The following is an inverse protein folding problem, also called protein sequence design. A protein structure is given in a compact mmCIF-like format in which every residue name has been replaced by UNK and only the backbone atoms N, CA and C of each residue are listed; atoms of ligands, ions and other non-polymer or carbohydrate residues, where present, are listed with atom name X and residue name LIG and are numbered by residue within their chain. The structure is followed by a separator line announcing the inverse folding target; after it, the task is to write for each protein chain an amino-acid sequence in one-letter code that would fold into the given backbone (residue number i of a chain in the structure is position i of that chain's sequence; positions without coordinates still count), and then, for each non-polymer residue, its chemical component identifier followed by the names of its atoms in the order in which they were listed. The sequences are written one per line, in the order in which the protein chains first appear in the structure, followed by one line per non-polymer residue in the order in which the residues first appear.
data_IF_833467463192
#
_entry.id   IF_833467463192
#
_cell.length_a   1.000
_cell.length_b   1.000
_cell.length_c   1.000
_cell.angle_alpha   90.00
_cell.angle_beta   90.00
_cell.angle_gamma   90.00
#
_symmetry.space_group_name_H-M   'P 1'
#
loop_
_entity.id
_entity.type
_entity.pdbx_description
1 polymer ?
#
# COMPACT_ATOMS: atom_id res chain seq x y z
N UNK A 1 43.85 -12.15 23.73
CA UNK A 1 42.20 -12.10 24.33
C UNK A 1 41.12 -12.93 23.76
N UNK A 2 40.38 -14.23 24.64
CA UNK A 2 39.81 -14.51 23.52
C UNK A 2 38.03 -13.53 23.43
N UNK A 3 38.51 -12.98 21.67
CA UNK A 3 37.05 -12.49 21.63
C UNK A 3 35.65 -13.72 21.74
N UNK A 4 35.08 -13.78 22.74
CA UNK A 4 33.99 -14.51 22.88
C UNK A 4 33.00 -13.98 21.80
N UNK A 5 32.30 -14.60 21.12
CA UNK A 5 31.37 -14.23 19.90
C UNK A 5 30.18 -13.64 21.05
N UNK A 6 29.24 -13.07 21.31
CA UNK A 6 28.08 -12.59 22.01
C UNK A 6 27.24 -13.68 21.92
N UNK A 7 26.72 -14.37 23.16
CA UNK A 7 26.15 -15.38 23.12
C UNK A 7 24.48 -14.80 23.59
N UNK A 8 24.54 -13.88 24.44
CA UNK A 8 22.98 -13.30 24.54
C UNK A 8 22.49 -12.36 23.10
N UNK A 9 21.38 -11.68 23.60
CA UNK A 9 21.04 -10.10 22.69
C UNK A 9 21.86 -8.93 23.66
N UNK A 10 21.79 -9.28 24.92
CA UNK A 10 22.55 -7.81 26.01
C UNK A 10 23.82 -8.00 25.74
N UNK A 11 24.53 -8.92 25.61
CA UNK A 11 25.66 -8.86 25.25
C UNK A 11 26.16 -8.25 23.57
N UNK A 12 25.32 -8.79 22.53
CA UNK A 12 25.39 -8.31 21.50
C UNK A 12 25.36 -6.90 21.62
N UNK A 13 24.24 -6.05 22.42
CA UNK A 13 23.80 -4.80 22.18
C UNK A 13 25.32 -3.91 23.07
N UNK A 14 25.69 -4.73 23.86
CA UNK A 14 26.95 -4.39 24.11
C UNK A 14 27.82 -4.21 24.55
N UNK A 15 28.42 -4.98 23.02
CA UNK A 15 29.54 -5.51 22.45
C UNK A 15 29.34 -4.32 20.88
N UNK A 16 28.67 -4.59 20.45
CA UNK A 16 28.01 -4.38 19.01
C UNK A 16 27.19 -3.13 18.60
N UNK A 17 26.70 -2.44 19.60
CA UNK A 17 25.99 -1.66 19.03
C UNK A 17 26.48 -0.69 18.29
N UNK A 18 27.56 0.00 18.81
CA UNK A 18 27.86 1.16 17.39
C UNK A 18 28.10 0.33 16.08
N UNK A 19 28.75 -0.75 16.07
CA UNK A 19 28.90 -1.42 14.83
C UNK A 19 27.66 -1.71 13.95
N UNK A 20 26.78 -1.98 14.97
CA UNK A 20 25.50 -2.33 14.07
C UNK A 20 24.89 -1.48 14.19
N UNK A 21 24.61 0.05 14.39
CA UNK A 21 24.07 1.02 14.28
C UNK A 21 24.95 1.50 12.84
N UNK A 22 26.33 1.67 12.64
CA UNK A 22 27.38 1.87 11.29
C UNK A 22 26.76 0.94 10.42
N UNK A 23 26.61 -0.37 10.76
CA UNK A 23 26.05 -1.25 9.43
C UNK A 23 24.88 -0.69 8.90
N UNK A 24 24.24 -0.65 9.84
CA UNK A 24 22.52 -0.12 9.22
C UNK A 24 22.73 1.07 8.59
N UNK A 25 23.32 1.90 8.90
CA UNK A 25 23.20 3.38 8.21
C UNK A 25 23.80 2.72 7.06
N UNK A 26 24.95 2.37 6.74
CA UNK A 26 25.81 2.33 5.25
C UNK A 26 24.53 1.18 4.38
N UNK A 27 23.88 -0.15 5.36
CA UNK A 27 23.07 -0.72 4.22
C UNK A 27 22.02 -0.08 3.90
N UNK A 28 21.20 1.28 4.85
CA UNK A 28 19.84 1.59 4.36
C UNK A 28 20.85 2.48 2.92
N UNK A 29 22.02 3.52 2.91
CA UNK A 29 22.25 4.18 1.94
C UNK A 29 22.01 3.51 0.98
N UNK A 30 22.85 2.46 0.82
CA UNK A 30 22.88 1.31 -0.08
C UNK A 30 21.38 0.98 -1.04
N UNK A 31 20.70 0.46 0.17
CA UNK A 31 19.21 0.07 -0.37
C UNK A 31 18.16 0.73 -0.80
N UNK A 32 18.65 2.32 -0.27
CA UNK A 32 17.87 3.63 -0.50
C UNK A 32 16.25 3.35 0.25
N UNK A 33 16.47 3.46 1.54
CA UNK A 33 16.30 3.49 2.55
C UNK A 33 15.72 4.79 3.16
N UNK A 34 14.69 5.34 3.78
CA UNK A 34 14.55 6.26 4.59
C UNK A 34 15.18 6.34 5.90
N UNK A 35 16.10 7.41 6.15
CA UNK A 35 16.35 7.02 7.17
C UNK A 35 16.17 7.24 8.92
N UNK A 36 14.48 7.61 8.45
CA UNK A 36 13.32 7.53 9.62
C UNK A 36 13.27 6.06 9.98
N UNK A 37 13.61 4.56 8.94
CA UNK A 37 13.66 3.34 9.25
C UNK A 37 14.75 2.51 10.16
N UNK A 38 15.49 3.75 9.96
CA UNK A 38 16.98 2.86 10.62
C UNK A 38 16.39 2.05 12.57
N UNK A 39 15.40 2.91 13.01
CA UNK A 39 15.08 2.17 14.25
C UNK A 39 14.06 0.99 14.22
N UNK A 40 13.25 1.21 12.79
CA UNK A 40 12.98 -0.18 12.73
C UNK A 40 14.03 -1.41 12.10
N UNK A 41 14.55 -1.17 11.10
CA UNK A 41 15.71 -2.10 10.10
C UNK A 41 16.50 -2.63 12.03
N UNK A 42 16.84 -1.76 12.87
CA UNK A 42 17.01 -1.89 14.60
C UNK A 42 16.60 -3.37 14.86
N UNK A 43 15.39 -2.58 15.15
CA UNK A 43 14.24 -3.60 15.89
C UNK A 43 14.24 -4.88 15.30
N UNK A 44 13.90 -5.07 13.63
CA UNK A 44 14.05 -6.28 13.22
C UNK A 44 15.08 -7.16 12.97
N UNK A 45 16.55 -6.41 12.88
CA UNK A 45 17.52 -7.55 12.91
C UNK A 45 17.74 -7.89 14.25
N UNK A 46 17.60 -7.32 15.47
CA UNK A 46 16.92 -8.00 17.22
C UNK A 46 16.54 -8.93 16.97
N UNK A 47 15.36 -9.27 16.46
CA UNK A 47 14.38 -9.98 16.49
C UNK A 47 14.40 -10.89 15.73
N UNK A 48 15.25 -10.32 14.45
CA UNK A 48 15.76 -12.01 13.55
C UNK A 48 17.02 -12.82 13.94
N UNK A 49 17.27 -12.00 15.39
CA UNK A 49 18.30 -12.64 15.89
C UNK A 49 17.84 -13.66 16.92
N UNK A 50 17.12 -13.21 17.18
CA UNK A 50 15.73 -14.52 18.68
C UNK A 50 15.06 -15.17 17.66
N UNK A 51 14.45 -15.01 17.06
CA UNK A 51 13.64 -15.90 16.37
C UNK A 51 14.06 -17.31 15.50
N UNK A 52 15.59 -16.95 15.10
CA UNK A 52 16.56 -17.58 14.29
C UNK A 52 17.55 -18.06 14.97
N UNK A 53 17.75 -17.71 16.49
CA UNK A 53 18.86 -18.40 16.85
C UNK A 53 20.31 -18.34 16.20
N UNK A 54 20.47 -16.92 15.92
CA UNK A 54 21.75 -16.91 14.77
C UNK A 54 22.53 -16.71 15.95
N UNK A 55 22.94 -16.11 16.66
CA UNK A 55 24.01 -16.29 17.57
C UNK A 55 24.43 -17.71 17.86
N UNK A 56 23.65 -18.16 18.20
CA UNK A 56 24.13 -19.98 18.23
C UNK A 56 24.61 -20.66 16.96
N UNK A 57 24.29 -20.59 16.17
CA UNK A 57 24.38 -20.54 14.48
C UNK A 57 25.59 -19.91 14.15
N UNK A 58 26.01 -19.39 14.79
CA UNK A 58 27.62 -18.42 14.18
C UNK A 58 28.71 -19.57 14.50
N UNK A 59 29.38 -19.75 12.65
CA UNK A 59 30.75 -20.50 12.83
C UNK A 59 31.16 -19.67 12.58
N UNK A 60 32.76 -19.73 13.35
CA UNK A 60 33.40 -18.45 13.17
C UNK A 60 34.83 -18.97 12.63
N UNK A 61 34.85 -20.34 11.81
CA UNK A 61 35.91 -20.77 10.86
C UNK A 61 35.17 -20.18 9.70
N UNK A 62 33.56 -19.93 9.24
CA UNK A 62 33.64 -19.29 7.90
C UNK A 62 33.86 -17.82 7.56
N UNK A 63 33.60 -16.93 8.64
CA UNK A 63 34.08 -15.45 8.61
C UNK A 63 34.04 -14.84 9.88
N UNK A 64 34.37 -13.57 9.78
CA UNK A 64 34.42 -13.00 10.91
C UNK A 64 33.02 -12.28 11.11
N UNK A 65 32.81 -11.92 13.00
CA UNK A 65 31.03 -12.21 13.09
C UNK A 65 30.37 -10.83 12.69
N UNK A 66 31.82 -9.96 12.25
CA UNK A 66 31.08 -8.40 12.17
C UNK A 66 30.26 -8.67 10.47
N UNK A 67 31.07 -9.81 9.74
CA UNK A 67 31.07 -10.31 8.39
C UNK A 67 29.39 -10.70 8.62
N UNK A 68 29.48 -11.51 9.39
CA UNK A 68 28.19 -12.17 9.96
C UNK A 68 27.01 -11.46 10.30
N UNK A 69 26.90 -10.48 10.94
CA UNK A 69 26.15 -9.11 11.24
C UNK A 69 25.89 -8.30 10.26
N UNK A 70 26.56 -8.21 9.15
CA UNK A 70 26.52 -7.80 7.73
C UNK A 70 25.71 -7.94 6.89
N UNK A 71 25.67 -9.37 6.91
CA UNK A 71 25.03 -10.22 5.95
C UNK A 71 23.24 -10.41 6.84
N UNK A 72 23.56 -10.25 7.78
CA UNK A 72 21.83 -11.06 8.28
C UNK A 72 21.36 -9.20 8.39
N UNK A 73 22.26 -8.05 8.38
CA UNK A 73 21.94 -6.39 8.40
C UNK A 73 20.83 -6.61 6.83
N UNK A 74 22.14 -6.71 5.79
CA UNK A 74 22.05 -6.59 4.29
C UNK A 74 20.29 -7.45 4.13
N UNK A 75 20.22 -8.69 4.58
CA UNK A 75 19.11 -9.55 4.72
C UNK A 75 17.83 -9.07 4.71
N UNK A 76 17.91 -8.08 6.00
CA UNK A 76 16.57 -7.10 6.67
C UNK A 76 16.62 -5.84 5.83
N UNK A 77 17.70 -5.19 5.64
CA UNK A 77 17.70 -4.22 4.57
C UNK A 77 17.12 -4.40 3.44
N UNK A 78 17.42 -5.65 2.36
CA UNK A 78 16.96 -6.20 1.56
C UNK A 78 15.57 -6.71 1.65
N UNK A 79 15.43 -6.79 2.34
CA UNK A 79 13.56 -7.53 2.47
C UNK A 79 12.87 -6.69 2.63
N UNK A 80 13.22 -5.30 3.27
CA UNK A 80 12.47 -3.77 3.27
C UNK A 80 12.40 -3.58 2.07
N UNK A 81 13.60 -2.79 1.42
CA UNK A 81 13.69 -2.23 -0.05
C UNK A 81 13.09 -3.22 -0.83
N UNK A 82 13.28 -4.42 -1.14
CA UNK A 82 12.25 -4.90 -1.43
C UNK A 82 10.08 -4.95 -1.21
N UNK A 83 9.98 -4.95 0.28
CA UNK A 83 8.71 -4.37 0.27
C UNK A 83 8.07 -3.08 -0.07
N UNK A 84 9.12 -2.08 0.11
CA UNK A 84 8.86 -0.67 0.12
C UNK A 84 8.92 -0.46 -1.95
N UNK A 85 9.55 -1.59 -2.58
CA UNK A 85 9.54 -1.28 -3.84
C UNK A 85 8.37 -1.80 -4.56
N UNK A 86 8.34 -2.89 -3.67
CA UNK A 86 6.66 -3.96 -4.00
C UNK A 86 5.73 -2.48 -4.13
N UNK A 87 5.28 -1.94 -2.92
CA UNK A 87 4.73 -0.72 -2.46
C UNK A 87 4.35 0.17 -3.31
N UNK A 88 5.87 0.82 -4.04
CA UNK A 88 6.09 1.59 -4.88
C UNK A 88 5.30 1.42 -6.69
N UNK A 89 5.83 0.11 -6.36
CA UNK A 89 5.53 -0.61 -8.33
C UNK A 89 4.12 -0.98 -7.79
N UNK A 90 3.16 -1.30 -6.55
CA UNK A 90 2.16 -1.27 -6.49
C UNK A 90 1.07 0.19 -6.97
N UNK A 91 1.29 1.03 -6.64
CA UNK A 91 1.04 2.37 -7.12
C UNK A 91 1.11 2.77 -8.74
N UNK A 92 2.79 2.49 -8.93
CA UNK A 92 2.89 2.70 -10.61
C UNK A 92 2.58 1.42 -11.57
N UNK A 93 1.45 0.55 -11.18
CA UNK A 93 0.95 -0.14 -11.16
C UNK A 93 -0.40 -0.18 -11.41
N UNK A 94 -0.97 0.17 -10.61
CA UNK A 94 -2.64 0.78 -10.39
C UNK A 94 -2.74 1.71 -11.43
N UNK A 95 -2.14 2.85 -12.11
CA UNK A 95 -2.00 3.44 -13.16
C UNK A 95 -1.86 3.26 -14.57
N UNK A 96 -1.01 1.86 -14.60
CA UNK A 96 -1.53 0.90 -15.90
C UNK A 96 -2.62 0.47 -15.66
N UNK A 97 -3.18 -0.28 -14.94
CA UNK A 97 -4.38 -1.01 -14.96
C UNK A 97 -5.32 -0.14 -14.87
N UNK A 98 -5.33 1.08 -14.80
CA UNK A 98 -5.64 2.10 -14.68
C UNK A 98 -6.24 2.58 -16.48
N UNK A 99 -5.06 2.81 -17.03
CA UNK A 99 -4.73 3.11 -18.04
C UNK A 99 -5.27 2.44 -19.41
N UNK A 100 -5.34 0.98 -19.07
CA UNK A 100 -5.87 -0.15 -19.99
C UNK A 100 -7.19 -0.64 -19.70
N UNK A 101 -7.54 -0.08 -18.92
CA UNK A 101 -9.57 -0.56 -18.77
C UNK A 101 -10.14 0.42 -18.80
N UNK A 102 -11.36 0.32 -19.21
CA UNK A 102 -12.52 0.81 -19.25
C UNK A 102 -12.54 2.19 -18.34
N UNK A 103 -11.94 2.38 -17.49
CA UNK A 103 -11.60 3.20 -16.21
C UNK A 103 -10.94 4.19 -16.91
N UNK A 104 -10.09 3.74 -17.64
CA UNK A 104 -9.61 5.53 -18.45
C UNK A 104 -10.21 6.09 -19.34
N UNK A 105 -11.83 6.32 -19.44
CA UNK A 105 -12.57 6.77 -19.74
C UNK A 105 -13.02 7.62 -18.85
N UNK A 106 -13.61 7.57 -17.59
CA UNK A 106 -13.51 7.77 -16.54
C UNK A 106 -12.27 8.98 -16.67
N UNK A 107 -10.72 8.67 -16.65
CA UNK A 107 -9.42 9.39 -16.53
C UNK A 107 -9.46 10.47 -17.62
N UNK A 108 -10.19 10.15 -18.63
CA UNK A 108 -9.93 11.28 -19.81
C UNK A 108 -11.02 11.94 -20.00
N UNK A 109 -12.38 11.95 -19.11
CA UNK A 109 -14.00 12.52 -18.80
C UNK A 109 -14.03 13.86 -18.07
N UNK A 110 -12.63 13.63 -17.19
CA UNK A 110 -12.31 14.58 -15.56
C UNK A 110 -12.56 16.17 -17.10
N UNK A 111 -12.24 15.69 -18.35
CA UNK A 111 -11.96 17.27 -18.88
C UNK A 111 -13.47 17.31 -19.33
N UNK A 112 -14.58 16.76 -19.94
CA UNK A 112 -15.56 16.99 -20.14
C UNK A 112 -16.75 16.84 -19.13
N UNK A 113 -16.71 16.77 -17.94
CA UNK A 113 -17.87 17.19 -17.23
C UNK A 113 -18.09 18.16 -16.86
N UNK A 114 -17.42 19.09 -17.82
CA UNK A 114 -18.01 21.06 -17.92
C UNK A 114 -19.32 21.27 -18.62
N UNK A 115 -19.62 19.87 -19.49
CA UNK A 115 -20.74 19.77 -20.54
C UNK A 115 -21.99 19.08 -20.34
N UNK A 116 -21.96 18.91 -19.03
CA UNK A 116 -23.10 18.26 -19.18
C UNK A 116 -23.84 16.76 -20.00
N UNK A 117 -22.57 16.24 -20.33
CA UNK A 117 -23.33 15.26 -21.28
C UNK A 117 -23.32 14.01 -20.13
N UNK A 118 -23.54 12.99 -19.47
CA UNK A 118 -22.58 11.57 -19.03
C UNK A 118 -22.28 10.58 -19.89
N UNK A 119 -21.83 10.47 -20.06
CA UNK A 119 -20.85 9.56 -20.96
C UNK A 119 -21.21 7.71 -20.68
N UNK A 120 -21.42 7.27 -21.86
CA UNK A 120 -22.87 5.66 -22.02
C UNK A 120 -21.95 4.64 -21.10
N UNK A 121 -20.48 5.01 -20.87
CA UNK A 121 -19.10 3.85 -20.13
C UNK A 121 -19.76 4.09 -19.00
N UNK A 122 -19.53 5.33 -18.36
CA UNK A 122 -19.88 5.81 -16.72
C UNK A 122 -21.21 5.02 -15.92
N UNK A 123 -21.82 5.11 -16.36
CA UNK A 123 -23.36 4.96 -16.28
C UNK A 123 -23.03 2.92 -15.96
N UNK A 124 -22.93 2.22 -17.20
CA UNK A 124 -22.36 0.86 -17.20
C UNK A 124 -21.29 0.93 -15.61
N UNK A 125 -20.45 1.58 -15.84
CA UNK A 125 -19.57 1.38 -14.29
C UNK A 125 -20.35 1.34 -13.22
N UNK A 126 -20.77 2.48 -13.29
CA UNK A 126 -21.62 2.77 -11.48
C UNK A 126 -22.67 1.18 -11.25
N UNK A 127 -23.25 0.94 -12.54
CA UNK A 127 -23.83 -0.58 -12.35
C UNK A 127 -23.06 -1.56 -12.20
N UNK A 128 -22.10 -1.59 -12.97
CA UNK A 128 -21.16 -3.05 -12.17
C UNK A 128 -21.21 -2.54 -10.59
N UNK A 129 -20.47 -1.49 -9.94
CA UNK A 129 -20.23 -1.26 -9.39
C UNK A 129 -20.92 -1.07 -7.64
N UNK A 130 -22.52 -1.06 -8.22
CA UNK A 130 -23.72 -1.16 -7.47
C UNK A 130 -23.88 -2.76 -7.27
N UNK A 131 -23.86 -3.51 -8.23
CA UNK A 131 -24.05 -4.75 -7.99
C UNK A 131 -23.35 -5.75 -7.08
N UNK A 132 -21.97 -4.91 -6.59
CA UNK A 132 -20.77 -5.86 -6.01
C UNK A 132 -21.81 -5.67 -4.61
N UNK A 133 -21.76 -7.05 -4.23
CA UNK A 133 -22.33 -7.38 -2.92
C UNK A 133 -21.76 -7.01 -1.44
N UNK A 134 -20.48 -6.95 -1.33
CA UNK A 134 -19.61 -6.76 -0.44
C UNK A 134 -19.55 -4.98 -0.39
N UNK A 135 -20.33 -4.62 0.57
CA UNK A 135 -20.02 -3.03 1.11
C UNK A 135 -18.89 -2.36 1.15
N UNK A 136 -18.06 -3.24 1.75
CA UNK A 136 -16.65 -2.49 1.85
C UNK A 136 -15.24 -2.45 0.32
N UNK A 137 -15.69 -4.05 -0.44
CA UNK A 137 -15.52 -4.18 -1.63
C UNK A 137 -15.78 -2.73 -2.63
N UNK A 138 -17.10 -2.49 -2.49
CA UNK A 138 -17.95 -1.74 -3.24
C UNK A 138 -17.28 0.11 -2.84
N UNK A 139 -16.99 0.04 -1.82
CA UNK A 139 -16.70 1.61 -1.06
C UNK A 139 -15.27 1.46 -1.57
N UNK A 140 -14.62 0.50 -1.36
CA UNK A 140 -12.88 0.16 -1.77
C UNK A 140 -12.77 0.58 -3.29
N UNK A 141 -13.30 0.28 -4.23
CA UNK A 141 -13.42 0.70 -5.94
C UNK A 141 -14.04 2.34 -5.78
N UNK A 142 -15.24 2.62 -4.98
CA UNK A 142 -15.84 4.18 -5.31
C UNK A 142 -14.87 5.17 -4.78
N UNK A 143 -14.03 4.91 -3.68
CA UNK A 143 -13.18 5.41 -2.78
C UNK A 143 -11.79 5.95 -4.00
N UNK A 144 -11.20 4.55 -4.18
CA UNK A 144 -10.00 4.48 -5.08
C UNK A 144 -10.52 4.86 -6.57
N UNK A 145 -11.74 5.11 -7.08
CA UNK A 145 -11.66 6.10 -8.27
C UNK A 145 -12.72 7.36 -8.09
N UNK A 146 -12.78 7.79 -6.34
CA UNK A 146 -13.81 8.81 -6.37
C UNK A 146 -13.79 9.85 -7.29
N UNK A 147 -13.91 10.11 -7.89
CA UNK A 147 -14.78 11.52 -8.45
C UNK A 147 -16.13 11.82 -8.05
N UNK A 148 -16.72 13.31 -8.16
CA UNK A 148 -18.03 13.44 -7.98
C UNK A 148 -19.21 12.93 -8.92
N UNK A 149 -18.93 12.04 -9.90
CA UNK A 149 -19.63 11.32 -10.66
C UNK A 149 -20.02 10.25 -9.94
N UNK A 150 -19.52 9.37 -9.14
CA UNK A 150 -19.28 8.18 -8.58
C UNK A 150 -20.45 8.26 -7.21
N UNK A 151 -21.81 7.96 -7.35
CA UNK A 151 -22.61 8.72 -5.96
C UNK A 151 -22.51 7.19 -4.97
N UNK A 152 -22.35 8.14 -3.77
CA UNK A 152 -22.45 6.87 -2.79
C UNK A 152 -23.76 6.33 -2.28
N UNK A 153 -24.49 5.42 -2.20
CA UNK A 153 -25.71 5.10 -1.41
C UNK A 153 -25.68 5.57 -0.02
N UNK A 154 -27.55 5.20 0.42
CA UNK A 154 -27.59 6.26 1.64
C UNK A 154 -26.43 4.89 2.75
N UNK A 155 -26.49 3.48 2.49
CA UNK A 155 -25.82 2.68 3.62
C UNK A 155 -24.44 2.48 3.15
N UNK A 156 -23.78 3.35 2.39
CA UNK A 156 -22.25 3.44 2.22
C UNK A 156 -22.08 5.36 3.59
N UNK A 157 -22.84 5.96 2.53
CA UNK A 157 -22.37 7.24 3.32
C UNK A 157 -23.08 7.07 5.04
N UNK A 158 -23.97 6.54 5.38
CA UNK A 158 -23.66 6.10 7.17
C UNK A 158 -22.81 5.23 7.60
N UNK A 159 -22.28 4.47 6.68
CA UNK A 159 -20.98 3.53 7.16
C UNK A 159 -19.56 5.00 7.02
N UNK A 160 -19.64 5.37 6.28
CA UNK A 160 -18.65 6.47 6.05
C UNK A 160 -18.54 7.56 7.25
N UNK A 161 -19.46 8.10 7.12
CA UNK A 161 -20.28 8.97 8.48
C UNK A 161 -19.61 8.76 9.82
N UNK A 162 -19.81 7.27 10.33
CA UNK A 162 -19.77 6.53 11.41
C UNK A 162 -18.15 6.59 11.48
N UNK A 163 -17.30 5.97 10.16
CA UNK A 163 -15.65 6.14 10.63
C UNK A 163 -14.96 7.28 10.25
N UNK A 164 -15.76 8.17 9.67
CA UNK A 164 -15.02 9.87 10.14
C UNK A 164 -15.79 10.33 11.07
N UNK A 165 -16.78 10.13 12.14
CA UNK A 165 -17.07 10.82 12.55
C UNK A 165 -17.73 12.02 12.56
N UNK A 166 -18.52 12.09 11.19
CA UNK A 166 -18.99 13.34 10.66
C UNK A 166 -20.75 13.02 10.72
N UNK A 167 -21.92 13.96 10.46
CA UNK A 167 -23.44 14.04 9.93
C UNK A 167 -22.58 13.25 8.23
N UNK A 168 -23.94 12.82 8.32
CA UNK A 168 -23.86 12.23 6.63
C UNK A 168 -23.91 13.02 5.51
N UNK A 169 -24.52 13.88 6.10
CA UNK A 169 -24.97 15.34 5.04
C UNK A 169 -23.21 15.67 4.49
N UNK A 170 -22.22 15.64 5.34
CA UNK A 170 -20.78 15.69 5.18
C UNK A 170 -20.00 15.00 4.99
N UNK A 171 -19.91 13.91 4.32
CA UNK A 171 -19.18 12.99 3.87
C UNK A 171 -18.79 13.11 2.83
N UNK A 172 -19.19 13.32 1.82
CA UNK A 172 -19.05 13.88 0.92
C UNK A 172 -17.96 15.06 0.73
N UNK A 173 -18.03 16.13 1.42
CA UNK A 173 -17.06 17.24 1.46
C UNK A 173 -15.97 16.93 2.40
N UNK A 174 -16.03 15.94 2.95
CA UNK A 174 -14.66 15.19 3.43
C UNK A 174 -14.00 14.04 3.01
N UNK A 175 -14.51 13.45 2.12
CA UNK A 175 -13.89 12.63 1.07
C UNK A 175 -13.66 14.23 -0.01
N UNK A 176 -14.13 15.07 -0.46
CA UNK A 176 -13.48 16.22 -1.23
C UNK A 176 -11.93 16.83 -0.34
N UNK A 177 -12.02 16.87 0.66
CA UNK A 177 -11.05 17.36 1.49
C UNK A 177 -9.91 16.41 1.66
N UNK A 178 -9.94 15.36 1.85
CA UNK A 178 -9.33 13.95 1.42
C UNK A 178 -8.61 14.20 0.85
N UNK A 179 -9.60 14.30 -0.49
CA UNK A 179 -8.52 14.47 -2.16
C UNK A 179 -8.04 15.13 -2.42
N UNK A 180 -8.27 17.11 -2.08
CA UNK A 180 -7.95 18.28 -2.54
C UNK A 180 -6.58 17.72 -1.67
N UNK A 181 -6.04 16.95 -0.92
CA UNK A 181 -4.81 17.14 -0.22
C UNK A 181 -3.39 16.08 -1.01
N UNK A 182 -4.26 15.20 -2.41
CA UNK A 182 -3.73 14.60 -3.04
C UNK A 182 -3.61 15.66 -4.05
N UNK A 183 -2.15 15.27 -4.29
CA UNK A 183 -1.56 15.97 -5.60
C UNK A 183 -1.91 15.86 -6.54
N UNK A 184 -2.80 17.34 -7.26
CA UNK A 184 -3.65 17.68 -8.33
C UNK A 184 -4.09 16.58 -9.86
N UNK A 185 -3.24 15.75 -9.66
CA UNK A 185 -3.11 14.28 -10.96
C UNK A 185 -3.83 13.08 -10.32
N UNK A 186 -4.21 13.18 -9.28
CA UNK A 186 -4.52 11.53 -8.69
C UNK A 186 -5.83 11.64 -8.37
N UNK A 187 -6.82 10.22 -8.97
CA UNK A 187 -8.04 10.05 -8.97
C UNK A 187 -8.24 9.47 -7.90
N UNK A 188 -9.02 10.02 -6.73
CA UNK A 188 -9.39 9.35 -5.63
C UNK A 188 -8.49 9.24 -4.67
N UNK A 189 -9.11 8.59 -3.53
CA UNK A 189 -7.65 8.66 -2.22
C UNK A 189 -6.84 7.90 -2.00
N UNK A 190 -5.71 8.03 -1.25
CA UNK A 190 -4.31 7.34 -1.00
C UNK A 190 -4.71 6.29 -0.31
N UNK A 191 -4.28 5.23 -0.04
CA UNK A 191 -4.10 3.94 0.41
C UNK A 191 -4.72 4.22 1.82
N UNK A 192 -3.58 5.43 2.10
CA UNK A 192 -3.27 5.76 3.79
C UNK A 192 -4.76 6.31 4.07
N UNK A 193 -5.29 6.84 3.53
CA UNK A 193 -6.76 7.39 3.42
C UNK A 193 -8.13 6.30 3.62
N UNK A 194 -7.86 5.83 3.03
CA UNK A 194 -8.91 4.18 2.42
C UNK A 194 -8.48 3.28 3.91
N UNK A 195 -7.56 2.92 4.45
CA UNK A 195 -7.27 1.97 5.30
C UNK A 195 -8.06 3.03 6.82
N UNK A 196 -8.16 4.25 6.96
CA UNK A 196 -8.98 5.04 7.86
C UNK A 196 -9.87 4.74 7.55
N UNK A 197 -10.26 4.67 6.04
CA UNK A 197 -12.08 4.63 5.88
C UNK A 197 -12.79 3.06 6.40
N UNK A 198 -11.74 2.04 6.01
CA UNK A 198 -12.30 0.90 5.49
C UNK A 198 -11.28 -0.39 6.22
N UNK A 199 -11.73 -1.51 6.99
CA UNK A 199 -11.03 -2.65 7.47
C UNK A 199 -9.52 -3.33 6.57
N UNK A 200 -9.02 -2.38 6.18
CA UNK A 200 -8.01 -2.94 5.39
C UNK A 200 -6.84 -2.79 5.74
N UNK A 201 -5.72 -3.27 5.62
CA UNK A 201 -3.98 -3.12 6.01
C UNK A 201 -3.98 -2.46 4.86
N UNK A 202 -2.67 -1.61 5.11
CA UNK A 202 -2.16 -0.75 4.09
C UNK A 202 -1.23 -1.22 2.92
N UNK A 203 -1.04 -2.74 3.31
CA UNK A 203 0.02 -3.22 1.54
C UNK A 203 -1.11 -4.10 1.05
N UNK A 204 -2.42 -3.88 1.62
CA UNK A 204 -3.27 -4.89 1.43
C UNK A 204 -4.40 -4.38 -0.17
N UNK A 205 -4.64 -2.81 0.25
CA UNK A 205 -5.38 -2.02 -0.40
C UNK A 205 -5.41 -2.03 -2.15
N UNK A 206 -4.34 -1.92 -2.63
CA UNK A 206 -3.30 -1.76 -3.87
C UNK A 206 -4.25 -3.64 -4.55
N UNK A 207 -3.32 -4.44 -3.95
CA UNK A 207 -3.73 -5.53 -4.35
C UNK A 207 -5.15 -6.40 -4.58
N UNK A 208 -5.86 -5.97 -3.29
CA UNK A 208 -6.85 -5.93 -3.22
C UNK A 208 -8.22 -5.10 -4.30
N UNK A 209 -7.93 -4.15 -4.45
CA UNK A 209 -8.20 -3.45 -5.85
C UNK A 209 -8.14 -3.89 -6.98
N UNK A 210 -6.89 -3.81 -7.35
CA UNK A 210 -6.24 -4.63 -8.50
C UNK A 210 -7.27 -5.75 -8.83
N UNK A 211 -7.36 -6.61 -7.88
CA UNK A 211 -8.70 -7.99 -8.02
C UNK A 211 -10.03 -7.45 -8.43
N UNK A 212 -10.38 -6.56 -7.52
CA UNK A 212 -11.39 -6.25 -7.52
C UNK A 212 -11.79 -5.66 -8.98
N UNK A 213 -11.15 -5.19 -9.38
CA UNK A 213 -11.32 -4.34 -10.79
C UNK A 213 -11.40 -5.26 -11.70
N UNK A 214 -10.56 -6.28 -11.54
CA UNK A 214 -10.42 -7.38 -12.65
C UNK A 214 -11.64 -8.31 -12.62
N UNK A 215 -12.16 -8.77 -11.28
CA UNK A 215 -13.08 -9.26 -11.42
C UNK A 215 -14.84 -8.40 -11.68
N UNK A 216 -14.83 -7.68 -11.13
CA UNK A 216 -16.28 -6.89 -11.09
C UNK A 216 -16.43 -6.13 -11.89
N UNK A 217 -15.06 -5.49 -12.86
CA UNK A 217 -15.29 -4.22 -13.90
C UNK A 217 -14.58 -5.29 -15.05
N UNK A 218 -13.47 -5.01 -14.75
CA UNK A 218 -12.95 -5.53 -16.55
C UNK A 218 -13.71 -6.79 -17.39
N UNK A 219 -13.43 -7.94 -16.78
CA UNK A 219 -13.97 -9.00 -16.99
C UNK A 219 -15.85 -8.56 -17.72
N UNK A 220 -16.31 -8.17 -16.94
CA UNK A 220 -18.01 -8.02 -16.70
C UNK A 220 -18.15 -7.28 -18.24
N UNK A 221 -17.51 -5.83 -17.94
CA UNK A 221 -17.17 -5.10 -19.38
C UNK A 221 -16.43 -5.32 -20.80
N UNK A 222 -15.65 -6.29 -20.50
CA UNK A 222 -15.36 -7.07 -21.80
C UNK A 222 -16.35 -7.76 -22.61
N UNK A 223 -17.09 -8.57 -21.70
CA UNK A 223 -18.54 -9.14 -21.63
C UNK A 223 -19.57 -8.10 -22.51
N UNK A 224 -19.58 -7.36 -21.95
CA UNK A 224 -20.74 -6.42 -22.02
C UNK A 224 -20.74 -6.05 -23.73
N UNK A 225 -18.73 -5.46 -23.93
CA UNK A 225 -18.65 -4.85 -25.13
C UNK A 225 -18.72 -6.22 -26.35
N UNK A 226 -18.74 -7.18 -26.12
CA UNK A 226 -18.41 -8.46 -26.92
C UNK A 226 -19.89 -8.93 -27.40
N UNK A 227 -20.95 -8.33 -26.72
CA UNK A 227 -22.52 -8.82 -26.37
C UNK A 227 -23.03 -8.21 -27.45
N UNK A 228 -22.62 -6.85 -27.61
CA UNK A 228 -23.05 -5.76 -28.42
C UNK A 228 -23.01 -5.84 -29.94
N UNK A 229 -21.66 -6.39 -30.25
CA UNK A 229 -21.47 -6.51 -31.73
C UNK A 229 -21.92 -7.97 -32.13
#
# INVERSE_FOLDING_TARGET
MANTVPTTIEELKARYSTTIKKLIYLKSKKYILPLSCAEDIEQEFYLKCITNNLLEKYDPTKAAFQTYLDRIITGVCLTLSQREQAAKKEDYDDDKLVKLSPLSAIYSEKQKLETGNEPPDIKAIIDLLNKIPKKEERLLLKLKFYCEAIPLTEDERAYLAERMGVDEKDVEQSLKNMQRATTAHEIGLKNKDICRLLPYQMGSVSTLFKRLVRKYILDQYIYLKNSTQ
#
